data_IF_972949801494
#
_entry.id   IF_972949801494
#
_cell.length_a   1.000
_cell.length_b   1.000
_cell.length_c   1.000
_cell.angle_alpha   90.00
_cell.angle_beta   90.00
_cell.angle_gamma   90.00
#
_symmetry.space_group_name_H-M   'P 1'
#
loop_
_entity.id
_entity.type
_entity.pdbx_description
1 polymer ?
#
# COMPACT_ATOMS: atom_id res chain seq x y z
N UNK A 1 10.26 21.14 11.25
CA UNK A 1 9.44 20.07 11.50
C UNK A 1 8.86 19.84 9.95
N UNK A 2 9.52 18.65 9.52
CA UNK A 2 9.40 18.55 7.76
C UNK A 2 8.02 18.11 7.68
N UNK A 3 7.62 19.13 6.68
CA UNK A 3 5.96 19.34 6.69
C UNK A 3 5.63 18.48 4.99
N UNK A 4 6.52 17.95 4.69
CA UNK A 4 6.09 16.81 3.71
C UNK A 4 4.89 16.49 3.45
N UNK A 5 3.87 16.31 2.96
CA UNK A 5 3.03 15.20 3.02
C UNK A 5 2.98 13.54 2.97
N UNK A 6 3.83 13.04 3.79
CA UNK A 6 4.09 11.95 3.20
C UNK A 6 3.25 10.42 2.75
N UNK A 7 3.21 10.32 1.70
CA UNK A 7 1.94 8.99 1.16
C UNK A 7 2.57 7.89 1.74
N UNK A 8 1.68 7.25 2.75
CA UNK A 8 1.98 5.66 2.86
C UNK A 8 0.77 4.72 2.36
N UNK A 9 1.71 3.72 1.42
CA UNK A 9 0.79 2.95 1.08
C UNK A 9 1.16 1.21 1.95
N UNK A 10 -0.29 1.30 2.43
CA UNK A 10 -0.11 -0.44 3.26
C UNK A 10 -0.92 -1.16 2.70
N UNK A 11 0.38 -2.52 2.23
CA UNK A 11 0.24 -3.24 1.70
C UNK A 11 -0.14 -4.89 3.01
N UNK A 12 -1.47 -4.81 2.34
CA UNK A 12 -2.19 -6.31 3.20
C UNK A 12 -1.38 -7.55 2.05
N UNK A 13 -0.81 -8.56 2.95
CA UNK A 13 -0.09 -9.62 2.39
C UNK A 13 -0.42 -11.06 3.17
N UNK A 14 -0.11 -12.38 2.67
CA UNK A 14 0.17 -13.20 3.44
C UNK A 14 1.63 -13.82 2.38
N UNK A 15 2.16 -14.94 2.94
CA UNK A 15 3.18 -16.23 2.32
C UNK A 15 2.58 -16.88 1.30
N UNK A 16 1.50 -17.23 1.76
CA UNK A 16 0.42 -18.12 0.79
C UNK A 16 0.32 -17.06 -0.28
N UNK A 17 0.29 -15.78 -0.36
CA UNK A 17 -0.50 -15.19 -1.52
C UNK A 17 0.33 -15.13 -2.30
N UNK A 18 0.68 -15.99 -3.54
CA UNK A 18 1.18 -16.15 -4.87
C UNK A 18 0.93 -14.74 -5.40
N UNK A 19 -0.20 -13.70 -5.83
CA UNK A 19 -0.06 -12.28 -6.27
C UNK A 19 0.59 -11.66 -5.70
N UNK A 20 0.71 -11.75 -4.06
CA UNK A 20 1.30 -10.05 -3.15
C UNK A 20 2.85 -10.96 -3.43
N UNK A 21 3.22 -11.60 -3.78
CA UNK A 21 5.05 -11.69 -4.22
C UNK A 21 5.15 -11.03 -5.32
N UNK A 22 4.38 -10.53 -6.45
CA UNK A 22 4.23 -9.97 -7.65
C UNK A 22 4.25 -8.58 -7.10
N UNK A 23 3.70 -8.06 -6.44
CA UNK A 23 3.66 -6.79 -6.07
C UNK A 23 4.92 -6.40 -4.90
N UNK A 24 4.82 -6.91 -4.01
CA UNK A 24 6.18 -6.57 -3.19
C UNK A 24 7.08 -5.81 -4.02
N UNK A 25 8.29 -6.37 -5.14
CA UNK A 25 9.03 -5.64 -5.78
C UNK A 25 8.20 -4.17 -6.38
N UNK A 26 7.12 -4.46 -6.74
CA UNK A 26 6.32 -3.26 -7.53
C UNK A 26 6.97 -2.23 -6.21
N UNK A 27 5.85 -2.59 -5.24
CA UNK A 27 5.95 -1.39 -4.56
C UNK A 27 7.68 -0.75 -3.63
N UNK A 28 8.55 -1.91 -3.54
CA UNK A 28 9.90 -1.61 -3.23
C UNK A 28 10.53 -0.55 -4.18
N UNK A 29 9.88 -0.59 -5.68
CA UNK A 29 10.13 0.08 -6.68
C UNK A 29 10.35 2.19 -6.41
N UNK A 30 8.51 1.34 -6.41
CA UNK A 30 7.63 3.07 -6.15
C UNK A 30 8.39 3.69 -4.94
N UNK A 31 8.63 3.04 -3.73
CA UNK A 31 9.51 3.60 -2.78
C UNK A 31 11.14 4.27 -2.84
N UNK A 32 11.36 3.81 -3.85
CA UNK A 32 13.13 4.34 -4.23
C UNK A 32 12.49 5.43 -5.07
N UNK A 33 11.81 5.31 -5.93
CA UNK A 33 11.80 6.29 -7.44
C UNK A 33 10.93 7.50 -6.53
N UNK A 34 10.05 7.26 -5.35
CA UNK A 34 9.34 8.48 -4.63
C UNK A 34 10.24 8.69 -3.37
N UNK A 35 11.20 8.43 -2.90
CA UNK A 35 12.02 8.71 -2.01
C UNK A 35 11.69 9.86 -1.23
N UNK A 36 11.19 9.71 0.16
CA UNK A 36 11.25 10.73 0.11
C UNK A 36 9.22 11.77 0.41
N UNK A 37 8.70 10.81 -0.28
CA UNK A 37 7.41 11.28 -0.66
C UNK A 37 6.41 10.11 -0.38
N UNK A 38 6.94 9.17 -0.64
CA UNK A 38 6.19 7.68 -0.41
C UNK A 38 6.97 6.68 1.01
N UNK A 39 6.16 6.21 1.59
CA UNK A 39 6.57 5.14 2.66
C UNK A 39 5.37 3.74 2.69
N UNK A 40 6.26 2.61 2.64
CA UNK A 40 5.43 1.33 2.24
C UNK A 40 5.28 0.62 3.55
N UNK A 41 4.19 0.33 4.01
CA UNK A 41 3.85 -0.72 5.18
C UNK A 41 3.47 -1.65 4.91
N UNK A 42 4.17 -2.72 5.88
CA UNK A 42 3.40 -4.46 5.64
C UNK A 42 2.14 -4.68 6.49
N UNK A 43 1.54 -5.08 6.21
CA UNK A 43 0.70 -5.73 7.01
C UNK A 43 0.22 -7.35 6.96
N UNK A 44 0.75 -8.27 7.40
CA UNK A 44 0.46 -9.85 7.10
C UNK A 44 -0.68 -10.05 8.15
N UNK A 45 -1.80 -10.27 6.80
CA UNK A 45 -2.83 -10.48 7.54
C UNK A 45 -3.54 -12.28 8.33
N UNK A 46 -2.63 -12.74 8.28
CA UNK A 46 -2.72 -13.83 9.25
C UNK A 46 -2.48 -13.82 10.66
N UNK A 47 -1.33 -12.94 10.82
CA UNK A 47 -0.66 -12.13 12.08
C UNK A 47 -1.83 -11.13 12.45
N UNK A 48 -2.70 -10.47 11.73
CA UNK A 48 -3.03 -8.76 12.28
C UNK A 48 -4.28 -8.57 11.42
N UNK A 49 -5.37 -10.06 12.38
CA UNK A 49 -6.40 -10.05 11.91
C UNK A 49 -7.38 -9.22 12.54
N UNK A 50 -7.02 -8.13 13.27
CA UNK A 50 -7.95 -7.33 13.32
C UNK A 50 -7.76 -5.50 13.26
N UNK A 51 -6.62 -5.56 12.27
CA UNK A 51 -6.59 -5.03 11.16
C UNK A 51 -7.10 -5.28 9.86
N UNK A 52 -6.96 -6.45 9.51
CA UNK A 52 -7.62 -6.71 8.17
C UNK A 52 -9.60 -6.37 8.40
N UNK A 53 -9.95 -6.68 9.83
CA UNK A 53 -10.92 -6.57 9.73
C UNK A 53 -11.79 -4.94 9.86
N UNK A 54 -10.61 -4.26 10.16
CA UNK A 54 -10.71 -2.58 10.89
C UNK A 54 -11.02 -1.90 9.21
N UNK A 55 -10.30 -2.64 7.90
CA UNK A 55 -10.28 -1.86 7.33
C UNK A 55 -11.25 -2.87 6.19
N UNK A 56 -11.71 -3.74 6.60
CA UNK A 56 -13.00 -4.58 5.86
C UNK A 56 -11.96 -5.34 4.66
N UNK A 57 -10.48 -5.80 4.69
CA UNK A 57 -9.87 -6.61 4.05
C UNK A 57 -10.14 -7.90 3.42
N UNK A 58 -10.99 -8.21 2.83
CA UNK A 58 -11.74 -9.53 2.33
C UNK A 58 -11.03 -10.55 1.35
N UNK A 59 -9.69 -9.95 0.59
CA UNK A 59 -9.46 -10.62 -0.27
C UNK A 59 -7.41 -9.65 -0.45
N UNK A 60 -6.57 -10.90 -0.98
CA UNK A 60 -5.04 -9.87 -0.85
C UNK A 60 -4.86 -10.51 -2.16
N UNK A 61 -3.42 -9.62 -2.74
CA UNK A 61 -3.20 -8.19 -2.18
C UNK A 61 -4.28 -7.09 -1.71
N UNK A 62 -4.01 -6.46 -1.06
CA UNK A 62 -4.95 -5.28 -0.95
C UNK A 62 -4.14 -3.86 -0.56
N UNK A 63 -3.98 -2.92 -1.22
CA UNK A 63 -3.57 -1.86 -1.12
C UNK A 63 -4.46 -0.69 -0.45
N UNK A 64 -3.45 -0.14 0.99
CA UNK A 64 -4.06 1.04 1.51
C UNK A 64 -3.34 2.50 1.17
N UNK A 65 -4.04 3.54 0.91
CA UNK A 65 -3.26 5.01 0.50
C UNK A 65 -4.11 5.83 1.99
N UNK A 66 -2.40 6.21 2.81
CA UNK A 66 -3.00 7.11 3.77
C UNK A 66 -2.03 8.24 3.10
N UNK A 67 -2.57 9.27 3.72
CA UNK A 67 -1.83 11.23 3.50
C UNK A 67 -2.45 11.71 4.62
N UNK A 68 -1.68 12.03 5.59
CA UNK A 68 -1.68 12.47 6.82
C UNK A 68 -2.45 12.12 7.59
N UNK A 69 -2.22 10.32 7.82
CA UNK A 69 -2.99 9.67 8.57
C UNK A 69 -4.67 9.12 8.21
N UNK A 70 -4.94 10.03 7.07
CA UNK A 70 -6.27 10.07 6.76
C UNK A 70 -6.37 8.55 5.25
N UNK A 71 -7.57 7.54 5.56
CA UNK A 71 -7.12 6.24 4.73
C UNK A 71 -7.82 7.73 2.86
N UNK A 72 -7.14 7.23 2.11
CA UNK A 72 -7.97 8.52 1.00
C UNK A 72 -8.03 7.70 -0.28
N UNK A 73 -7.69 6.11 -0.38
CA UNK A 73 -7.83 5.55 -1.48
C UNK A 73 -7.35 3.80 -0.68
N UNK A 74 -8.31 2.93 -1.90
CA UNK A 74 -8.20 1.52 -1.32
C UNK A 74 -8.23 0.95 -2.82
N UNK A 75 -7.45 -0.13 -3.10
CA UNK A 75 -6.92 -1.06 -4.03
C UNK A 75 -6.86 -2.48 -3.46
N UNK A 76 -7.80 -3.61 -4.48
CA UNK A 76 -8.08 -4.91 -4.01
C UNK A 76 -7.47 -5.21 -5.32
N UNK A 77 -6.44 -6.46 -5.37
CA UNK A 77 -5.44 -7.44 -6.36
C UNK A 77 -4.54 -6.83 -7.02
N UNK A 78 -4.42 -7.45 -7.77
CA UNK A 78 -3.14 -6.85 -8.29
C UNK A 78 -2.90 -5.50 -9.22
N UNK A 79 -1.65 -4.77 -9.50
CA UNK A 79 -1.99 -3.45 -10.59
C UNK A 79 -0.70 -3.48 -11.23
N UNK A 80 -0.62 -2.33 -12.11
CA UNK A 80 1.50 -2.25 -12.21
C UNK A 80 1.40 -0.87 -11.72
N UNK A 81 2.65 -0.72 -12.01
CA UNK A 81 3.60 0.10 -11.58
C UNK A 81 3.03 1.70 -11.74
N UNK A 82 2.43 1.78 -13.33
CA UNK A 82 1.65 3.33 -13.38
C UNK A 82 0.19 3.37 -12.54
N UNK A 83 -0.75 2.39 -12.39
CA UNK A 83 -1.77 3.09 -11.61
C UNK A 83 -0.93 3.07 -10.48
N UNK A 84 -0.16 2.10 -9.35
CA UNK A 84 -0.04 2.95 -8.58
C UNK A 84 0.98 4.52 -8.69
N UNK A 85 1.19 4.66 -9.60
CA UNK A 85 1.71 6.39 -9.71
C UNK A 85 0.70 7.34 -10.19
N UNK A 86 -0.20 6.99 -10.99
CA UNK A 86 -1.29 7.64 -10.98
C UNK A 86 -2.47 7.85 -9.67
N UNK A 87 -2.09 6.57 -8.96
CA UNK A 87 -2.92 7.05 -7.78
C UNK A 87 -1.98 7.90 -6.65
N UNK A 88 -0.93 7.66 -6.66
CA UNK A 88 -0.45 8.57 -5.69
C UNK A 88 -0.40 9.79 -6.12
N UNK A 89 0.05 10.47 -7.66
CA UNK A 89 -0.69 11.59 -7.52
C UNK A 89 -1.70 12.34 -7.67
N UNK A 90 -3.10 10.95 -7.89
CA UNK A 90 -3.88 11.65 -7.75
C UNK A 90 -4.42 12.63 -6.15
N UNK A 91 -3.56 11.45 -5.12
CA UNK A 91 -3.64 12.36 -3.77
C UNK A 91 -2.57 13.21 -3.26
N UNK A 92 -1.98 13.89 -4.16
CA UNK A 92 -1.71 15.16 -3.77
C UNK A 92 -0.42 15.71 -4.84
#
# INVERSE_FOLDING_TARGET
MDNSATIMIVDFWAEWCGPCKMIAPLLDEVAREKAGAVKIGKVNVDENQSLSFKYNIRAIPALLFFKNGQLRDQLTGVTSKKDLLNRIEALG
#
